data_IF_942595591253
#
_entry.id   IF_942595591253
#
_cell.length_a   1.000
_cell.length_b   1.000
_cell.length_c   1.000
_cell.angle_alpha   90.00
_cell.angle_beta   90.00
_cell.angle_gamma   90.00
#
_symmetry.space_group_name_H-M   'P 1'
#
loop_
_entity.id
_entity.type
_entity.pdbx_description
1 polymer ?
#
# COMPACT_ATOMS: atom_id res chain seq x y z
N UNK A 1 -5.19 3.62 -5.93
CA UNK A 1 -4.03 4.37 -7.16
C UNK A 1 -2.86 2.93 -6.90
N UNK A 2 -2.04 3.70 -5.98
CA UNK A 2 -0.66 3.14 -5.90
C UNK A 2 -0.74 1.80 -5.46
N UNK A 3 -1.34 1.65 -4.14
CA UNK A 3 -1.66 -0.32 -3.62
C UNK A 3 -2.07 -0.91 -4.76
N UNK A 4 -3.31 -0.54 -6.05
CA UNK A 4 -3.64 -1.18 -6.91
C UNK A 4 -2.40 -1.44 -8.47
N UNK A 5 -1.49 -0.25 -8.17
CA UNK A 5 -0.33 -0.38 -9.12
C UNK A 5 0.22 -1.59 -8.13
N UNK A 6 1.13 -1.65 -6.87
CA UNK A 6 1.62 -2.44 -6.25
C UNK A 6 1.13 -4.31 -6.62
N UNK A 7 -0.20 -3.84 -6.08
CA UNK A 7 -0.58 -5.32 -6.12
C UNK A 7 -1.44 -5.74 -7.63
N UNK A 8 -1.36 -5.37 -7.90
CA UNK A 8 -2.08 -5.67 -9.48
C UNK A 8 -3.55 -5.80 -9.47
N UNK A 9 -4.26 -5.15 -8.75
CA UNK A 9 -5.66 -5.89 -7.91
C UNK A 9 -6.28 -4.41 -8.07
N UNK A 10 -8.10 -4.42 -8.62
CA UNK A 10 -8.10 -3.13 -8.49
C UNK A 10 -8.70 -2.86 -6.52
N UNK A 11 -9.20 -1.91 -6.41
CA UNK A 11 -9.38 -1.40 -4.98
C UNK A 11 -10.79 -2.11 -4.85
N UNK A 12 -11.74 -2.53 -5.76
CA UNK A 12 -13.09 -3.05 -5.70
C UNK A 12 -12.94 -4.56 -5.41
N UNK A 13 -11.84 -5.42 -5.68
CA UNK A 13 -12.04 -6.37 -6.01
C UNK A 13 -11.74 -6.94 -4.34
N UNK A 14 -12.92 -7.87 -4.22
CA UNK A 14 -13.07 -8.49 -2.58
C UNK A 14 -11.72 -9.06 -2.63
N UNK A 15 -11.08 -8.62 -1.03
CA UNK A 15 -10.25 -9.14 -0.52
C UNK A 15 -10.73 -9.86 0.38
N UNK A 16 -11.02 -11.33 0.63
CA UNK A 16 -11.64 -12.55 1.51
C UNK A 16 -10.33 -12.40 2.63
N UNK A 17 -10.94 -12.57 3.90
CA UNK A 17 -9.91 -12.32 4.68
C UNK A 17 -10.57 -12.95 6.07
N UNK A 18 -10.44 -14.34 6.76
CA UNK A 18 -10.91 -15.11 7.43
C UNK A 18 -12.68 -14.54 7.88
N UNK A 19 -13.16 -15.04 7.30
CA UNK A 19 -14.62 -14.51 6.67
C UNK A 19 -14.97 -13.25 7.08
N UNK A 20 -14.60 -12.58 6.67
CA UNK A 20 -14.74 -11.02 6.55
C UNK A 20 -14.13 -10.51 5.44
N UNK A 21 -15.37 -9.54 4.12
CA UNK A 21 -14.62 -8.74 3.11
C UNK A 21 -14.03 -7.60 3.30
N UNK A 22 -12.68 -7.80 3.11
CA UNK A 22 -12.76 -6.19 2.83
C UNK A 22 -12.13 -5.48 1.61
N UNK A 23 -11.93 -3.98 1.82
CA UNK A 23 -11.04 -3.25 0.43
C UNK A 23 -9.60 -3.55 0.36
N UNK A 24 -8.85 -3.46 -0.15
CA UNK A 24 -7.57 -3.04 -0.50
C UNK A 24 -6.96 -2.83 0.49
N UNK A 25 -7.40 -1.55 0.98
CA UNK A 25 -6.65 -0.54 1.82
C UNK A 25 -6.55 -1.61 3.32
N UNK A 26 -7.94 -1.83 3.37
CA UNK A 26 -8.09 -2.84 4.73
C UNK A 26 -7.03 -3.98 5.12
N UNK A 27 -7.13 -4.86 3.80
CA UNK A 27 -5.74 -5.50 3.43
C UNK A 27 -4.81 -5.78 3.51
N UNK A 28 -4.03 -4.06 3.37
CA UNK A 28 -2.95 -3.29 3.36
C UNK A 28 -2.51 -3.08 4.45
N UNK A 29 -3.28 -2.29 5.11
CA UNK A 29 -3.20 -2.07 7.22
C UNK A 29 -3.12 -3.46 7.67
N UNK A 30 -3.59 -4.27 7.27
CA UNK A 30 -3.47 -5.74 8.21
C UNK A 30 -1.87 -5.81 7.99
N UNK A 31 -1.13 -6.61 6.26
CA UNK A 31 -0.21 -6.81 5.92
C UNK A 31 0.84 -5.85 6.39
N UNK A 32 0.57 -4.60 7.08
CA UNK A 32 1.92 -3.66 7.43
C UNK A 32 1.55 -3.91 8.88
N UNK A 33 0.50 -4.00 9.16
CA UNK A 33 0.77 -4.59 11.05
C UNK A 33 1.60 -5.85 11.65
N UNK A 34 1.19 -6.84 10.28
CA UNK A 34 1.46 -7.93 10.10
C UNK A 34 3.23 -7.83 9.93
N UNK A 35 3.64 -7.02 9.61
CA UNK A 35 5.40 -6.51 9.17
C UNK A 35 5.25 -7.45 7.55
N UNK A 36 4.54 -7.52 7.10
CA UNK A 36 4.75 -8.39 5.86
C UNK A 36 4.10 -7.51 4.48
N UNK A 37 4.62 -6.16 4.68
CA UNK A 37 3.79 -5.66 3.44
C UNK A 37 4.12 -5.70 1.81
N UNK A 38 5.24 -6.25 1.78
CA UNK A 38 5.73 -6.95 0.56
C UNK A 38 4.89 -7.94 0.08
N UNK A 39 4.24 -8.69 1.05
CA UNK A 39 2.84 -9.88 -0.11
C UNK A 39 1.94 -8.68 -0.37
N UNK A 40 1.82 -7.48 -0.55
CA UNK A 40 0.80 -7.01 -1.02
C UNK A 40 1.48 -7.09 -2.90
N UNK A 41 3.02 -7.01 -2.92
CA UNK A 41 3.48 -7.16 -4.56
C UNK A 41 3.07 -8.19 -5.32
N UNK A 42 2.33 -7.37 -6.78
CA UNK A 42 2.21 -8.42 -7.87
C UNK A 42 3.38 -9.57 -8.23
N UNK A 43 3.09 -10.68 -8.31
CA UNK A 43 3.81 -11.31 -8.60
C UNK A 43 5.03 -11.46 -9.66
N UNK A 44 4.29 -10.63 -10.77
CA UNK A 44 5.39 -10.43 -11.78
C UNK A 44 6.04 -9.69 -11.81
N UNK A 45 6.00 -8.81 -10.67
CA UNK A 45 7.42 -7.34 -10.37
C UNK A 45 8.47 -8.77 -10.15
N UNK A 46 8.66 -9.87 -9.77
CA UNK A 46 9.94 -11.03 -9.52
C UNK A 46 11.04 -9.86 -9.00
N UNK A 47 12.30 -10.11 -9.35
CA UNK A 47 13.00 -9.05 -8.71
C UNK A 47 13.74 -8.07 -9.43
N UNK A 48 12.10 -6.93 -9.88
CA UNK A 48 12.55 -6.07 -11.06
C UNK A 48 12.08 -4.69 -10.18
N UNK A 49 11.96 -4.83 -8.70
CA UNK A 49 11.70 -3.89 -7.76
C UNK A 49 12.81 -3.93 -6.94
N UNK A 50 13.65 -2.30 -6.17
CA UNK A 50 14.19 -2.36 -4.59
C UNK A 50 12.60 -2.88 -3.60
N UNK A 51 13.36 -3.47 -2.72
CA UNK A 51 12.08 -3.94 -1.58
C UNK A 51 11.72 -2.90 -0.86
N UNK A 52 12.95 -2.28 -0.43
CA UNK A 52 12.67 -0.47 0.19
C UNK A 52 11.84 0.42 -0.27
N UNK A 53 11.83 0.57 -1.77
CA UNK A 53 11.03 1.36 -2.25
C UNK A 53 9.46 1.14 -2.50
N UNK A 54 9.72 -0.66 -2.79
CA UNK A 54 7.90 -0.99 -2.52
C UNK A 54 7.29 -0.65 -1.22
N UNK A 55 8.17 -0.95 -0.13
CA UNK A 55 7.36 -0.20 1.24
C UNK A 55 7.58 0.84 1.46
N UNK A 56 8.23 1.65 0.94
CA UNK A 56 8.36 3.09 1.31
C UNK A 56 6.78 3.40 0.60
N UNK A 57 6.80 3.19 -0.57
CA UNK A 57 5.55 3.33 -1.85
C UNK A 57 4.37 2.72 -1.21
N UNK A 58 4.44 1.98 -0.63
CA UNK A 58 3.23 1.19 0.69
C UNK A 58 2.88 2.19 1.73
N UNK A 59 4.21 2.48 2.50
CA UNK A 59 3.90 3.69 3.54
C UNK A 59 3.27 5.11 3.36
N UNK A 60 3.80 5.08 2.10
CA UNK A 60 3.17 6.46 1.65
C UNK A 60 1.77 6.38 1.62
N UNK A 61 1.28 5.38 1.00
CA UNK A 61 -0.17 4.71 0.33
C UNK A 61 -0.80 4.85 1.42
N UNK A 62 -0.43 4.26 3.00
CA UNK A 62 -1.31 4.09 3.65
C UNK A 62 -1.42 5.61 4.64
N UNK A 63 -0.58 6.94 4.31
CA UNK A 63 -0.47 7.76 5.13
C UNK A 63 -1.52 8.55 4.20
N UNK A 64 -1.81 8.60 2.69
CA UNK A 64 -2.71 9.29 2.02
C UNK A 64 -3.84 8.80 2.42
N UNK A 65 -4.46 7.88 3.05
CA UNK A 65 -5.38 7.23 3.08
C UNK A 65 -5.93 7.32 4.80
N UNK A 66 -5.36 8.20 5.46
CA UNK A 66 -5.80 8.21 6.76
C UNK A 66 -6.80 8.73 7.09
N UNK A 67 -7.42 8.41 8.07
CA UNK A 67 -8.91 9.12 8.50
C UNK A 67 -8.62 10.84 8.78
N UNK A 68 -8.26 10.57 9.83
CA UNK A 68 -8.00 12.19 10.09
C UNK A 68 -7.54 12.84 8.88
N UNK A 69 -7.66 14.23 8.54
CA UNK A 69 -7.53 14.76 6.98
C UNK A 69 -5.79 15.27 7.77
N UNK A 70 -5.93 15.77 8.63
CA UNK A 70 -4.44 16.57 8.99
C UNK A 70 -3.24 15.40 8.93
N UNK A 71 -3.44 14.17 9.28
CA UNK A 71 -2.05 13.30 9.08
C UNK A 71 -1.92 13.00 8.09
N UNK A 72 -3.10 13.27 6.30
CA UNK A 72 -2.36 13.11 5.18
C UNK A 72 -1.36 13.80 4.66
N UNK A 73 -0.46 13.11 4.29
CA UNK A 73 0.91 14.46 3.91
C UNK A 73 0.47 14.94 2.78
N UNK A 74 1.09 15.82 2.75
CA UNK A 74 0.98 16.89 1.28
C UNK A 74 1.61 16.61 0.28
N UNK A 75 0.75 16.89 -1.07
CA UNK A 75 1.79 16.27 -2.33
C UNK A 75 3.27 16.27 -2.78
N UNK A 76 3.75 17.77 -1.90
CA UNK A 76 5.24 18.41 -1.15
C UNK A 76 5.98 17.16 -0.87
N UNK A 77 5.22 16.98 0.65
CA UNK A 77 6.09 15.83 1.35
C UNK A 77 6.03 14.37 0.99
N UNK A 78 4.99 14.31 -0.03
CA UNK A 78 4.88 12.81 -0.76
C UNK A 78 5.94 13.06 -1.68
N UNK A 79 6.74 14.01 -2.39
CA UNK A 79 7.49 14.09 -3.75
C UNK A 79 8.81 13.78 -2.85
N UNK A 80 9.07 14.67 -1.60
CA UNK A 80 10.21 14.55 -1.00
C UNK A 80 10.91 12.70 -0.51
N UNK A 81 9.23 12.49 0.01
CA UNK A 81 9.56 11.09 0.45
C UNK A 81 9.70 9.85 -0.41
N UNK A 82 9.55 10.21 -1.66
CA UNK A 82 9.60 9.27 -2.66
C UNK A 82 11.11 9.71 -3.37
N UNK A 83 11.48 10.98 -3.34
CA UNK A 83 13.01 11.19 -4.13
C UNK A 83 14.24 10.88 -2.59
N UNK A 84 13.66 10.76 -1.68
CA UNK A 84 14.86 10.85 -0.90
C UNK A 84 15.52 9.30 -0.77
#
# INVERSE_FOLDING_TARGET
LVLEIISGKNNSSVYQMDGSSGNLVTYTWRLWNNGSPLDLADPSFQDRYETNEITRCIHIALLCVQEEADDRPTMSAILQMITT
#
